data_IF_023485097166
#
_entry.id   IF_023485097166
#
_cell.length_a   1.000
_cell.length_b   1.000
_cell.length_c   1.000
_cell.angle_alpha   90.00
_cell.angle_beta   90.00
_cell.angle_gamma   90.00
#
_symmetry.space_group_name_H-M   'P 1'
#
loop_
_entity.id
_entity.type
_entity.pdbx_description
1 polymer ?
#
# COMPACT_ATOMS: atom_id res chain seq x y z
N UNK A 1 -0.21 -6.34 -9.60
CA UNK A 1 -0.64 -4.99 -8.58
C UNK A 1 -0.26 -3.76 -9.44
N UNK A 2 -1.15 -2.87 -9.53
CA UNK A 2 -0.94 -1.80 -9.63
C UNK A 2 0.47 -0.89 -9.23
N UNK A 3 1.28 -0.44 -9.46
CA UNK A 3 2.48 0.68 -8.97
C UNK A 3 1.48 2.44 -9.32
N UNK A 4 2.02 2.99 -8.42
CA UNK A 4 1.59 4.11 -8.14
C UNK A 4 2.45 5.19 -8.83
N UNK A 5 2.74 6.37 -8.96
CA UNK A 5 3.41 7.08 -9.85
C UNK A 5 5.14 7.66 -8.97
N UNK A 6 4.81 7.49 -7.54
CA UNK A 6 5.92 7.48 -6.53
C UNK A 6 6.51 6.30 -6.43
N UNK A 7 5.58 5.25 -6.53
CA UNK A 7 6.08 3.79 -6.48
C UNK A 7 7.00 3.41 -7.62
N UNK A 8 6.75 4.12 -8.65
CA UNK A 8 7.22 3.32 -10.18
C UNK A 8 8.74 4.33 -10.43
N UNK A 9 8.59 6.11 -9.74
CA UNK A 9 9.66 7.33 -9.33
C UNK A 9 10.77 6.54 -8.44
N UNK A 10 10.19 5.65 -7.32
CA UNK A 10 11.56 5.34 -6.43
C UNK A 10 12.06 4.20 -6.99
N UNK A 11 11.32 2.85 -7.56
CA UNK A 11 12.16 1.74 -8.25
C UNK A 11 12.98 2.35 -9.43
N UNK A 12 12.64 3.72 -10.17
CA UNK A 12 13.42 3.88 -11.24
C UNK A 12 14.55 4.58 -10.88
N UNK A 13 15.05 5.16 -9.66
CA UNK A 13 15.92 5.69 -9.03
C UNK A 13 16.83 4.28 -8.82
N UNK A 14 16.32 3.43 -8.27
CA UNK A 14 17.41 2.81 -7.83
C UNK A 14 18.71 2.19 -8.93
N UNK A 15 19.98 2.32 -8.07
CA UNK A 15 21.18 1.89 -8.83
C UNK A 15 20.58 0.09 -9.19
N UNK A 16 20.98 0.28 -11.31
CA UNK A 16 20.82 -1.21 -11.89
C UNK A 16 22.05 -1.89 -11.60
N UNK A 17 22.30 -2.90 -10.91
CA UNK A 17 23.78 -3.39 -10.54
C UNK A 17 23.05 -4.95 -11.10
N UNK A 18 21.99 -5.41 -11.44
CA UNK A 18 22.12 -6.56 -12.39
C UNK A 18 20.30 -7.02 -12.16
N UNK A 19 19.79 -7.99 -12.84
CA UNK A 19 18.67 -8.52 -13.18
C UNK A 19 17.38 -8.48 -12.32
N UNK A 20 17.84 -8.21 -10.43
CA UNK A 20 17.20 -7.98 -9.42
C UNK A 20 16.98 -6.27 -9.68
N UNK A 21 15.43 -6.10 -9.10
CA UNK A 21 14.94 -4.67 -8.53
C UNK A 21 15.83 -4.73 -7.36
N UNK A 22 15.63 -5.21 -6.50
CA UNK A 22 16.33 -5.18 -4.85
C UNK A 22 17.64 -6.24 -5.09
N UNK A 23 18.89 -5.70 -5.35
CA UNK A 23 20.02 -6.64 -5.36
C UNK A 23 20.89 -7.11 -4.28
N UNK A 24 21.08 -8.33 -3.98
CA UNK A 24 21.92 -9.11 -2.39
C UNK A 24 23.25 -8.62 -2.84
N UNK A 25 23.84 -8.95 -1.73
CA UNK A 25 25.39 -8.69 -1.26
C UNK A 25 25.86 -9.89 -2.47
N UNK A 26 25.72 -10.85 -2.55
CA UNK A 26 26.21 -12.21 -3.20
C UNK A 26 25.63 -11.51 -4.73
N UNK A 27 26.78 -11.45 -5.33
CA UNK A 27 26.98 -11.27 -7.14
C UNK A 27 25.57 -12.15 -7.57
N UNK A 28 24.49 -11.98 -8.78
CA UNK A 28 23.31 -12.43 -8.98
C UNK A 28 22.13 -13.06 -8.25
N UNK A 29 22.05 -11.91 -7.32
CA UNK A 29 21.42 -13.20 -6.06
C UNK A 29 20.40 -11.99 -5.11
N UNK A 30 19.06 -12.19 -5.27
CA UNK A 30 18.37 -11.01 -4.79
C UNK A 30 18.52 -10.80 -3.21
N UNK A 31 18.07 -9.47 -2.82
CA UNK A 31 18.34 -9.33 -1.06
C UNK A 31 17.49 -10.87 -0.42
N UNK A 32 17.95 -11.40 1.18
CA UNK A 32 16.92 -12.37 1.22
C UNK A 32 16.10 -11.78 2.27
N UNK A 33 15.06 -12.38 2.65
CA UNK A 33 14.02 -12.24 3.44
C UNK A 33 14.36 -11.26 4.90
N UNK A 34 15.39 -12.22 5.08
CA UNK A 34 16.29 -11.66 6.67
C UNK A 34 16.72 -10.46 6.72
N UNK A 35 17.41 -9.99 5.09
CA UNK A 35 17.60 -8.78 5.10
C UNK A 35 16.22 -7.84 5.06
N UNK A 36 15.48 -7.51 4.76
CA UNK A 36 14.33 -7.15 4.19
C UNK A 36 13.95 -7.03 5.91
N UNK A 37 13.58 -7.85 6.52
CA UNK A 37 13.46 -7.73 7.73
C UNK A 37 13.80 -7.51 9.04
N UNK A 38 15.06 -6.84 8.46
CA UNK A 38 15.91 -5.81 9.12
C UNK A 38 16.35 -4.29 9.20
N UNK A 39 15.72 -4.27 8.18
CA UNK A 39 15.60 -2.81 7.49
C UNK A 39 15.02 -2.08 8.33
N UNK A 40 13.82 -1.96 8.82
CA UNK A 40 13.31 -1.26 9.85
C UNK A 40 14.15 -1.07 11.17
N UNK A 41 14.26 -1.94 11.84
CA UNK A 41 14.88 -1.87 13.14
C UNK A 41 16.26 -1.53 12.84
N UNK A 42 17.30 -1.46 11.57
CA UNK A 42 18.14 -1.05 11.60
C UNK A 42 17.88 0.76 11.26
N UNK A 43 16.71 0.81 10.79
CA UNK A 43 16.12 2.65 11.02
C UNK A 43 15.90 3.03 12.15
N UNK A 44 15.54 2.07 12.91
CA UNK A 44 15.01 2.45 14.77
C UNK A 44 13.56 2.36 15.40
N UNK A 45 13.29 1.52 14.05
CA UNK A 45 11.45 0.98 13.90
C UNK A 45 11.18 -0.49 14.46
N UNK A 46 10.82 -0.27 15.86
CA UNK A 46 10.06 -1.88 15.94
C UNK A 46 8.69 -2.01 15.00
N UNK A 47 9.13 -2.58 13.98
CA UNK A 47 7.58 -3.09 12.97
C UNK A 47 8.24 -3.31 11.96
N UNK A 48 7.80 -5.16 11.62
CA UNK A 48 7.96 -6.02 10.63
C UNK A 48 7.50 -5.53 9.51
N UNK A 49 8.22 -6.63 8.26
CA UNK A 49 7.69 -6.52 7.13
C UNK A 49 6.26 -6.89 7.02
N UNK A 50 5.85 -8.01 8.09
CA UNK A 50 4.21 -8.42 8.21
C UNK A 50 3.66 -7.09 8.64
N UNK A 51 4.07 -6.60 9.26
CA UNK A 51 3.77 -5.29 10.11
C UNK A 51 2.93 -4.02 8.83
N UNK A 52 3.93 -3.68 7.70
CA UNK A 52 3.64 -2.90 6.81
C UNK A 52 2.39 -3.51 6.24
N UNK A 53 2.31 -4.62 5.79
CA UNK A 53 1.08 -5.46 4.90
C UNK A 53 -0.24 -5.42 5.76
N UNK A 54 -0.35 -5.67 6.87
CA UNK A 54 -1.04 -5.31 8.25
C UNK A 54 -1.53 -3.62 8.00
N UNK A 55 -0.62 -3.07 8.07
CA UNK A 55 -1.22 -1.31 8.10
C UNK A 55 -2.19 -1.00 7.01
N UNK A 56 -1.62 -1.49 5.84
CA UNK A 56 -2.33 -1.75 3.99
C UNK A 56 -3.91 -2.14 4.71
N UNK A 57 -3.85 -3.33 4.99
CA UNK A 57 -5.15 -3.66 4.99
C UNK A 57 -6.08 -3.24 6.33
N UNK A 58 -5.70 -2.75 7.41
CA UNK A 58 -6.33 -2.33 8.14
C UNK A 58 -6.98 -0.60 8.12
N UNK A 59 -5.90 -0.10 7.36
CA UNK A 59 -6.15 1.37 6.74
C UNK A 59 -7.15 0.65 5.54
N UNK A 60 -7.06 0.26 4.64
CA UNK A 60 -8.00 0.18 3.62
C UNK A 60 -9.22 -0.31 4.20
N UNK A 61 -9.42 -1.04 5.53
CA UNK A 61 -10.98 -1.40 5.85
C UNK A 61 -11.65 -0.07 6.39
N UNK A 62 -10.38 0.46 7.06
CA UNK A 62 -11.12 1.37 7.91
C UNK A 62 -11.47 2.85 7.11
N UNK A 63 -10.60 2.87 6.07
CA UNK A 63 -11.02 4.72 5.97
C UNK A 63 -11.29 4.20 3.76
N UNK A 64 -10.87 3.10 3.47
CA UNK A 64 -11.12 3.05 1.72
C UNK A 64 -12.35 3.19 1.60
N UNK A 65 -13.12 3.23 1.47
CA UNK A 65 -14.80 2.99 0.52
C UNK A 65 -14.72 2.09 -0.83
N UNK A 66 -13.95 1.33 -0.61
CA UNK A 66 -13.44 -0.56 -1.27
C UNK A 66 -14.36 -1.19 -1.28
N UNK A 67 -15.42 -2.09 -2.27
CA UNK A 67 -15.48 -3.47 -1.97
C UNK A 67 -14.27 -4.44 -1.16
N UNK A 68 -14.76 -5.39 0.18
CA UNK A 68 -13.96 -5.85 0.65
C UNK A 68 -12.40 -6.79 -0.73
N UNK A 69 -13.25 -7.14 -1.67
CA UNK A 69 -12.06 -7.93 -2.71
C UNK A 69 -10.87 -7.53 -3.01
N UNK A 70 -11.53 -5.70 -3.09
CA UNK A 70 -10.70 -4.64 -3.87
C UNK A 70 -8.78 -4.96 -2.82
N UNK A 71 -9.09 -4.81 -1.92
CA UNK A 71 -7.54 -4.89 -0.99
C UNK A 71 -7.34 -6.39 -0.66
N UNK A 72 -8.18 -7.30 -0.77
CA UNK A 72 -7.64 -9.01 -0.67
C UNK A 72 -7.12 -8.77 -2.53
N UNK A 73 -7.68 -8.94 -3.37
CA UNK A 73 -6.68 -9.03 -4.56
C UNK A 73 -5.64 -8.24 -4.61
N UNK A 74 -5.48 -6.79 -3.85
CA UNK A 74 -4.71 -5.90 -3.84
C UNK A 74 -2.91 -6.66 -2.56
N UNK A 75 -3.75 -7.23 -2.07
CA UNK A 75 -2.55 -8.25 -0.87
C UNK A 75 -2.50 -9.18 -2.16
N UNK A 76 -2.95 -9.66 -3.21
CA UNK A 76 -2.47 -10.84 -4.17
C UNK A 76 -3.34 -12.71 -3.02
N UNK A 77 -3.98 -12.31 -2.48
CA UNK A 77 -4.76 -12.80 -1.54
C UNK A 77 -6.02 -13.64 -2.50
N UNK A 78 -5.48 -14.98 -2.66
CA UNK A 78 -6.60 -15.89 -3.11
C UNK A 78 -8.06 -16.15 -2.46
N UNK A 79 -8.91 -15.77 -3.04
CA UNK A 79 -10.01 -15.50 -2.01
C UNK A 79 -10.32 -17.02 -2.67
N UNK A 80 -11.08 -17.95 -1.32
CA UNK A 80 -10.89 -19.29 -1.06
C UNK A 80 -12.48 -19.53 -1.63
N UNK A 81 -13.12 -18.42 -1.44
CA UNK A 81 -14.98 -18.29 -1.81
C UNK A 81 -15.07 -18.50 -3.04
N UNK A 82 -15.24 -19.71 -3.39
CA UNK A 82 -15.94 -19.79 -4.64
C UNK A 82 -17.24 -18.74 -5.18
N UNK A 83 -17.89 -18.50 -4.43
CA UNK A 83 -19.51 -17.81 -4.43
C UNK A 83 -18.83 -16.27 -4.87
N UNK A 84 -17.62 -15.65 -4.35
CA UNK A 84 -17.41 -14.57 -4.69
C UNK A 84 -16.35 -14.37 -6.10
N UNK A 85 -15.88 -15.23 -6.43
CA UNK A 85 -15.16 -15.87 -7.38
C UNK A 85 -16.36 -15.62 -9.09
N UNK A 86 -17.15 -15.52 -8.81
CA UNK A 86 -18.39 -16.02 -9.82
C UNK A 86 -19.06 -14.69 -9.99
N UNK A 87 -18.81 -13.56 -8.99
CA UNK A 87 -19.03 -12.06 -9.75
C UNK A 87 -17.87 -11.14 -9.78
N UNK A 88 -16.80 -11.69 -9.21
CA UNK A 88 -15.33 -11.22 -9.23
C UNK A 88 -14.37 -11.40 -10.50
N UNK A 89 -15.41 -11.61 -12.11
CA UNK A 89 -15.26 -12.03 -13.09
C UNK A 89 -13.75 -11.58 -14.14
N UNK A 90 -13.62 -10.18 -13.15
CA UNK A 90 -12.59 -9.48 -13.34
C UNK A 90 -11.34 -9.28 -12.32
N UNK A 91 -10.17 -9.14 -12.94
CA UNK A 91 -9.01 -9.06 -12.10
C UNK A 91 -9.49 -7.23 -10.95
N UNK A 92 -10.39 -6.13 -11.45
CA UNK A 92 -10.48 -4.76 -10.52
C UNK A 92 -9.60 -4.06 -10.68
N UNK A 93 -8.81 -4.27 -11.63
CA UNK A 93 -7.56 -3.49 -11.87
C UNK A 93 -7.49 -2.02 -11.58
N UNK A 94 -8.81 -1.66 -12.13
CA UNK A 94 -8.97 -0.20 -12.06
C UNK A 94 -9.42 0.37 -10.87
N UNK A 95 -9.88 -0.40 -10.06
CA UNK A 95 -10.51 -0.42 -8.84
C UNK A 95 -8.92 -0.31 -7.69
N UNK A 96 -7.98 -1.42 -8.17
CA UNK A 96 -6.97 -1.46 -7.68
C UNK A 96 -5.80 -0.43 -7.66
N UNK A 97 -5.77 0.33 -9.38
CA UNK A 97 -5.60 1.33 -9.14
C UNK A 97 -5.90 2.79 -8.26
N UNK A 98 -6.69 2.86 -8.41
CA UNK A 98 -8.03 3.64 -7.70
C UNK A 98 -7.37 3.35 -6.06
N UNK A 99 -7.38 2.55 -5.35
CA UNK A 99 -6.91 2.09 -4.12
C UNK A 99 -5.22 2.14 -3.76
N UNK A 100 -4.71 1.60 -4.68
CA UNK A 100 -2.96 2.30 -4.48
C UNK A 100 -2.95 3.65 -4.79
N UNK A 101 -3.71 4.73 -5.04
CA UNK A 101 -3.85 6.06 -5.84
C UNK A 101 -3.80 6.87 -3.98
N UNK A 102 -4.44 6.11 -3.61
CA UNK A 102 -5.54 6.68 -2.07
C UNK A 102 -4.21 6.19 -0.94
N UNK A 103 -3.97 5.20 -0.97
CA UNK A 103 -3.36 4.68 -0.57
C UNK A 103 -1.39 5.59 -0.28
N UNK A 104 -1.01 5.65 -1.47
CA UNK A 104 0.29 6.67 -1.77
C UNK A 104 -0.54 8.18 -1.21
N UNK A 105 -1.41 8.66 -1.32
CA UNK A 105 -1.41 10.01 -1.10
C UNK A 105 -1.62 9.90 0.77
N UNK A 106 -2.16 9.12 1.34
CA UNK A 106 -2.71 8.85 2.78
C UNK A 106 -0.98 8.35 3.35
N UNK A 107 0.19 7.58 2.62
CA UNK A 107 1.37 7.80 3.11
C UNK A 107 2.10 9.05 3.39
N UNK A 108 1.77 9.87 2.04
CA UNK A 108 2.87 11.26 1.51
C UNK A 108 2.53 12.20 3.00
N UNK A 109 0.77 12.21 2.84
CA UNK A 109 0.03 14.02 3.43
C UNK A 109 -0.35 13.07 4.77
N UNK A 110 -0.51 11.93 5.28
CA UNK A 110 -1.18 11.51 6.40
C UNK A 110 -2.59 11.44 5.90
N UNK A 111 -3.48 11.49 7.24
CA UNK A 111 -5.15 12.06 7.16
C UNK A 111 -5.12 13.40 7.23
N UNK A 112 -5.30 13.86 5.77
CA UNK A 112 -5.88 14.93 5.32
C UNK A 112 -7.66 15.14 6.66
N UNK A 113 -7.41 15.79 8.07
CA UNK A 113 -8.84 16.09 8.56
C UNK A 113 -9.28 16.94 7.25
N UNK A 114 -10.02 16.52 7.09
CA UNK A 114 -11.18 18.03 6.39
C UNK A 114 -11.46 18.52 7.38
N UNK A 115 -10.63 19.54 7.61
CA UNK A 115 -11.04 20.49 8.80
C UNK A 115 -12.24 21.07 8.48
N UNK A 116 -13.53 20.64 8.65
CA UNK A 116 -14.74 21.00 8.48
C UNK A 116 -14.47 22.69 9.03
N UNK A 117 -14.66 23.60 8.15
CA UNK A 117 -14.58 25.09 8.25
C UNK A 117 -15.96 25.47 9.28
N UNK A 118 -15.52 25.44 10.48
CA UNK A 118 -16.38 26.04 11.64
C UNK A 118 -16.71 27.18 11.78
N UNK A 119 -17.51 27.23 10.81
CA UNK A 119 -17.99 28.56 10.32
C UNK A 119 -18.30 28.84 11.83
N UNK A 120 -18.20 30.45 12.71
CA UNK A 120 -19.12 30.98 14.03
C UNK A 120 -20.12 31.38 13.87
N UNK A 121 -21.34 30.32 13.82
CA UNK A 121 -22.56 31.26 13.64
C UNK A 121 -23.02 32.35 14.77
N UNK A 122 -22.15 33.48 14.08
CA UNK A 122 -22.60 35.09 15.01
C UNK A 122 -23.41 35.12 15.48
N UNK A 123 -23.81 34.92 16.54
CA UNK A 123 -25.07 35.75 17.41
C UNK A 123 -25.20 37.40 17.62
N UNK A 124 -26.09 37.51 16.36
CA UNK A 124 -27.30 39.08 16.79
C UNK A 124 -27.09 39.29 17.71
N UNK A 125 -27.04 40.34 18.07
CA UNK A 125 -27.34 41.69 19.35
C UNK A 125 -28.87 42.31 18.42
#
# INVERSE_FOLDING_TARGET
>A
MPLTEEAVKLLGSLPRMNDYVFPGPRAGKPISDVAVSKVPKALGHDVTAHGFRATFRTWAQEHASYAEEVPELALAHVSSDRTRTAYARGELIDKRRELMDDWEHFILHGHEERGGKVVSVGGRK
#
